data_IF_698720258572
#
_entry.id   IF_698720258572
#
_cell.length_a   1.000
_cell.length_b   1.000
_cell.length_c   1.000
_cell.angle_alpha   90.00
_cell.angle_beta   90.00
_cell.angle_gamma   90.00
#
_symmetry.space_group_name_H-M   'P 1'
#
loop_
_entity.id
_entity.type
_entity.pdbx_description
1 polymer ?
#
# COMPACT_ATOMS: atom_id res chain seq x y z
N UNK A 1 -4.74 8.92 -27.54
CA UNK A 1 -5.69 7.60 -27.99
C UNK A 1 -4.77 7.12 -26.68
N UNK A 2 -5.40 6.95 -25.05
CA UNK A 2 -6.54 6.76 -24.83
C UNK A 2 -6.91 5.52 -24.37
N UNK A 3 -6.27 5.01 -23.23
CA UNK A 3 -7.56 4.37 -23.03
C UNK A 3 -7.11 3.38 -20.97
N UNK A 4 -7.86 3.78 -20.15
CA UNK A 4 -8.03 4.23 -19.14
C UNK A 4 -7.53 2.69 -17.79
N UNK A 5 -7.05 3.10 -17.07
CA UNK A 5 -7.16 2.44 -15.86
C UNK A 5 -8.23 2.31 -15.06
N UNK A 6 -9.03 1.02 -14.94
CA UNK A 6 -10.32 0.63 -14.73
C UNK A 6 -10.67 0.67 -13.24
N UNK A 7 -11.44 1.62 -13.00
CA UNK A 7 -11.80 2.54 -11.46
C UNK A 7 -11.89 0.55 -10.83
N UNK A 8 -11.55 0.69 -9.33
CA UNK A 8 -12.56 -0.20 -8.70
C UNK A 8 -13.38 0.68 -8.12
N UNK A 9 -14.58 -0.56 -8.29
CA UNK A 9 -15.47 0.35 -7.64
C UNK A 9 -16.06 -0.19 -5.61
N UNK A 10 -16.43 0.58 -5.26
CA UNK A 10 -17.04 0.14 -3.72
C UNK A 10 -17.51 -0.82 -3.25
N UNK A 11 -17.33 -1.60 -3.02
CA UNK A 11 -18.04 -2.40 -2.27
C UNK A 11 -18.86 -2.52 -1.26
N UNK A 12 -20.34 -1.94 -1.72
CA UNK A 12 -20.58 -1.87 -0.31
C UNK A 12 -21.16 -3.40 -0.03
N UNK A 13 -21.69 -3.46 1.59
CA UNK A 13 -22.20 -4.81 1.82
C UNK A 13 -23.61 -5.29 1.90
N UNK A 14 -23.70 -6.37 0.81
CA UNK A 14 -25.42 -6.63 0.72
C UNK A 14 -25.64 -7.13 2.31
N UNK A 15 -27.00 -6.79 2.12
CA UNK A 15 -27.89 -6.73 3.27
C UNK A 15 -28.42 -8.77 3.22
N UNK A 16 -28.38 -9.13 4.03
CA UNK A 16 -28.85 -10.60 4.09
C UNK A 16 -30.38 -10.93 4.44
N UNK A 17 -30.59 -10.45 3.11
CA UNK A 17 -31.73 -11.23 2.48
C UNK A 17 -31.95 -12.93 2.70
N UNK A 18 -32.34 -13.33 3.25
CA UNK A 18 -33.53 -14.52 3.50
C UNK A 18 -33.25 -14.95 5.25
N UNK A 19 -33.83 -14.94 5.74
CA UNK A 19 -34.80 -15.81 7.06
C UNK A 19 -36.36 -15.98 6.92
N UNK A 20 -36.71 -16.69 7.90
CA UNK A 20 -37.84 -17.27 7.15
C UNK A 20 -39.21 -16.71 7.41
N UNK A 21 -40.00 -16.46 6.67
CA UNK A 21 -41.09 -16.33 6.18
C UNK A 21 -42.50 -16.77 7.28
N UNK A 22 -42.89 -16.70 8.26
CA UNK A 22 -43.83 -17.08 9.22
C UNK A 22 -45.20 -17.46 8.50
N UNK A 23 -45.73 -18.34 7.64
CA UNK A 23 -47.02 -18.09 7.41
C UNK A 23 -48.08 -18.53 8.19
N UNK A 24 -48.60 -17.36 8.70
CA UNK A 24 -49.82 -17.97 9.73
C UNK A 24 -50.75 -19.66 9.33
N UNK A 25 -50.55 -20.40 9.76
CA UNK A 25 -51.21 -21.72 9.76
C UNK A 25 -52.70 -21.42 9.89
N UNK A 26 -53.30 -21.95 8.88
CA UNK A 26 -54.27 -22.26 7.88
C UNK A 26 -55.38 -23.35 9.49
N UNK A 27 -56.42 -22.90 9.99
CA UNK A 27 -56.93 -23.64 11.21
C UNK A 27 -58.02 -24.88 10.87
N UNK A 28 -56.86 -25.98 10.86
CA UNK A 28 -57.37 -27.64 10.83
C UNK A 28 -58.81 -27.92 11.53
N UNK A 29 -59.88 -27.69 10.52
CA UNK A 29 -61.25 -28.08 11.13
C UNK A 29 -61.06 -29.28 12.01
N UNK A 30 -61.43 -29.72 13.48
CA UNK A 30 -61.54 -30.55 14.09
C UNK A 30 -62.73 -30.98 13.80
N UNK A 31 -63.17 -32.12 13.42
CA UNK A 31 -63.95 -33.46 12.81
C UNK A 31 -63.91 -33.92 14.34
N UNK A 32 -65.46 -34.01 14.41
CA UNK A 32 -65.84 -34.42 15.43
C UNK A 32 -65.47 -36.26 15.77
N UNK A 33 -64.95 -35.77 16.54
CA UNK A 33 -64.55 -37.32 17.60
C UNK A 33 -65.43 -37.93 17.86
N UNK A 34 -66.48 -39.29 17.49
CA UNK A 34 -67.29 -40.72 17.62
C UNK A 34 -67.15 -40.48 18.53
N UNK A 35 -67.98 -41.09 19.23
CA UNK A 35 -67.87 -41.06 20.83
C UNK A 35 -67.17 -42.71 21.62
N UNK A 36 -66.29 -42.36 22.27
CA UNK A 36 -65.63 -43.75 22.29
C UNK A 36 -66.10 -44.78 22.79
N UNK A 37 -65.96 -45.96 22.47
CA UNK A 37 -65.88 -47.31 22.70
C UNK A 37 -65.48 -47.34 23.84
N UNK A 38 -65.55 -47.92 24.86
CA UNK A 38 -65.97 -48.41 26.41
C UNK A 38 -64.71 -49.53 26.33
N UNK A 39 -63.19 -48.79 26.62
CA UNK A 39 -62.31 -49.87 26.78
C UNK A 39 -62.99 -51.02 27.83
N UNK A 40 -62.91 -52.18 27.92
CA UNK A 40 -62.78 -53.04 29.01
C UNK A 40 -62.30 -52.83 29.98
N UNK A 41 -62.70 -52.72 31.30
CA UNK A 41 -61.88 -52.34 32.51
C UNK A 41 -60.70 -53.27 32.39
N UNK A 42 -59.75 -52.80 32.33
CA UNK A 42 -58.15 -53.36 32.88
C UNK A 42 -58.30 -53.62 34.24
N UNK A 43 -57.92 -54.28 34.88
CA UNK A 43 -57.78 -54.68 36.40
C UNK A 43 -56.46 -53.66 36.96
N UNK A 44 -56.49 -52.75 37.14
CA UNK A 44 -55.40 -51.95 38.04
C UNK A 44 -54.68 -53.39 38.58
N UNK A 45 -53.51 -54.13 37.98
CA UNK A 45 -52.58 -54.78 38.90
C UNK A 45 -52.04 -53.74 39.77
N UNK A 46 -52.12 -54.03 41.32
CA UNK A 46 -51.24 -52.42 42.00
C UNK A 46 -49.91 -53.62 41.64
N UNK A 47 -48.88 -52.90 41.31
CA UNK A 47 -47.63 -53.39 41.51
C UNK A 47 -47.42 -52.74 43.11
N UNK A 48 -48.07 -53.90 43.54
CA UNK A 48 -47.11 -53.46 45.27
C UNK A 48 -45.21 -53.86 44.88
N UNK A 49 -44.93 -52.50 45.02
CA UNK A 49 -43.54 -52.65 45.13
C UNK A 49 -43.65 -53.80 45.95
N UNK A 50 -43.82 -54.46 47.07
CA UNK A 50 -43.58 -54.71 48.37
C UNK A 50 -42.05 -54.78 48.25
N UNK A 51 -41.86 -54.03 49.61
CA UNK A 51 -40.62 -53.68 49.46
C UNK A 51 -39.41 -54.87 49.51
N UNK A 52 -38.91 -55.08 48.55
CA UNK A 52 -37.85 -56.20 48.06
C UNK A 52 -37.21 -55.36 49.26
N UNK A 53 -37.14 -56.54 50.38
CA UNK A 53 -36.27 -56.46 51.78
C UNK A 53 -34.46 -56.64 51.23
N UNK A 54 -34.04 -55.07 50.96
CA UNK A 54 -32.81 -55.26 50.28
C UNK A 54 -32.16 -55.07 51.79
N UNK A 55 -31.04 -56.25 51.97
CA UNK A 55 -30.71 -56.53 53.33
C UNK A 55 -29.98 -55.21 53.55
N UNK A 56 -30.24 -55.40 54.98
CA UNK A 56 -29.40 -53.67 55.21
C UNK A 56 -27.73 -53.40 55.19
N UNK A 57 -26.75 -53.82 54.64
CA UNK A 57 -25.51 -54.09 54.24
C UNK A 57 -25.57 -53.59 52.79
N UNK A 58 -26.57 -54.10 51.59
CA UNK A 58 -26.54 -53.36 50.17
C UNK A 58 -27.10 -52.04 50.30
N UNK A 59 -28.47 -51.99 51.19
CA UNK A 59 -28.77 -50.62 50.90
C UNK A 59 -27.46 -49.72 51.59
N UNK A 60 -26.79 -49.78 52.39
CA UNK A 60 -25.35 -48.98 52.71
C UNK A 60 -24.37 -49.10 51.59
N UNK A 61 -24.60 -49.93 51.23
CA UNK A 61 -23.61 -49.96 49.89
C UNK A 61 -24.17 -49.37 48.78
N UNK A 62 -25.46 -49.42 47.86
CA UNK A 62 -25.96 -48.33 47.31
C UNK A 62 -25.61 -47.24 47.74
N UNK A 63 -26.15 -46.88 48.68
CA UNK A 63 -26.24 -45.47 49.74
C UNK A 63 -24.99 -44.63 49.34
N UNK A 64 -23.69 -45.83 49.48
CA UNK A 64 -22.65 -45.06 49.47
C UNK A 64 -21.96 -44.89 47.95
N UNK A 65 -22.30 -45.75 47.08
CA UNK A 65 -22.02 -45.55 45.75
C UNK A 65 -22.66 -44.31 44.97
N UNK A 66 -23.86 -44.56 45.21
CA UNK A 66 -24.63 -42.88 45.13
C UNK A 66 -23.98 -41.66 45.53
N UNK A 67 -23.62 -41.52 46.78
CA UNK A 67 -22.96 -40.34 47.36
C UNK A 67 -21.73 -40.21 46.80
N UNK A 68 -20.92 -41.16 46.38
CA UNK A 68 -19.33 -41.05 45.48
C UNK A 68 -19.89 -40.38 43.95
N UNK A 69 -20.96 -41.02 43.67
CA UNK A 69 -21.25 -40.68 42.42
C UNK A 69 -21.90 -39.05 42.12
N UNK A 70 -22.63 -38.76 42.98
CA UNK A 70 -23.20 -37.17 43.27
C UNK A 70 -22.20 -36.38 43.58
N UNK A 71 -21.04 -36.68 44.82
CA UNK A 71 -19.86 -36.13 44.87
C UNK A 71 -18.79 -35.54 43.64
N UNK A 72 -18.62 -36.83 43.13
CA UNK A 72 -17.76 -36.43 41.55
C UNK A 72 -18.47 -35.45 40.72
N UNK A 73 -20.20 -36.14 40.49
CA UNK A 73 -20.61 -34.98 39.23
C UNK A 73 -21.03 -33.35 39.96
N UNK A 74 -21.16 -33.32 41.33
CA UNK A 74 -20.95 -31.86 41.81
C UNK A 74 -19.59 -31.16 41.56
N UNK A 75 -18.43 -32.12 41.97
CA UNK A 75 -16.89 -31.65 41.85
C UNK A 75 -16.80 -31.21 40.65
N UNK A 76 -16.94 -32.39 39.37
CA UNK A 76 -16.82 -31.86 37.88
C UNK A 76 -17.80 -30.82 37.43
N UNK A 77 -19.12 -30.48 38.15
CA UNK A 77 -19.58 -29.21 37.46
C UNK A 77 -18.41 -28.09 37.79
N UNK A 78 -18.19 -28.27 39.12
CA UNK A 78 -17.62 -27.12 39.95
C UNK A 78 -16.44 -26.83 39.39
N UNK A 79 -15.62 -27.95 38.59
CA UNK A 79 -14.26 -27.61 37.75
C UNK A 79 -14.64 -26.50 36.81
N UNK A 80 -15.27 -27.28 35.95
CA UNK A 80 -15.92 -26.89 34.34
C UNK A 80 -16.27 -25.23 34.68
N UNK A 81 -17.51 -24.90 35.81
CA UNK A 81 -17.91 -23.59 36.13
C UNK A 81 -16.38 -22.71 36.10
N UNK A 82 -15.75 -23.18 37.05
CA UNK A 82 -14.67 -22.20 37.64
C UNK A 82 -13.87 -22.14 36.39
N UNK A 83 -13.36 -23.20 35.54
CA UNK A 83 -12.68 -22.81 34.41
C UNK A 83 -13.31 -22.12 33.47
N UNK A 84 -14.52 -21.74 33.26
CA UNK A 84 -15.55 -20.75 32.46
C UNK A 84 -15.15 -19.33 33.15
N UNK A 85 -15.00 -19.41 33.80
CA UNK A 85 -15.41 -18.36 34.88
C UNK A 85 -13.69 -17.51 34.87
N UNK A 86 -12.55 -18.20 34.86
CA UNK A 86 -11.42 -18.13 34.83
C UNK A 86 -10.79 -17.72 33.23
N UNK A 87 -11.33 -18.63 32.55
CA UNK A 87 -11.22 -18.22 30.82
C UNK A 87 -12.00 -16.99 30.54
N UNK A 88 -13.08 -16.40 31.24
CA UNK A 88 -13.52 -15.00 30.92
C UNK A 88 -12.88 -14.20 31.17
N UNK A 89 -12.19 -14.36 32.72
CA UNK A 89 -11.29 -12.98 33.29
C UNK A 89 -10.35 -13.08 32.12
N UNK A 90 -9.67 -14.34 32.26
CA UNK A 90 -7.99 -13.85 31.35
C UNK A 90 -8.26 -13.58 30.15
N UNK A 91 -9.54 -13.72 29.06
CA UNK A 91 -10.18 -13.12 27.68
C UNK A 91 -10.21 -11.83 27.91
N UNK A 92 -11.10 -11.14 29.10
CA UNK A 92 -10.71 -9.42 29.56
C UNK A 92 -9.83 -8.87 29.62
N UNK A 93 -8.76 -9.22 30.40
CA UNK A 93 -7.48 -9.01 30.65
C UNK A 93 -6.44 -9.12 28.95
N UNK A 94 -6.73 -10.26 28.53
CA UNK A 94 -5.63 -10.37 27.12
C UNK A 94 -6.31 -9.02 25.94
N UNK A 95 -7.85 -8.63 26.71
CA UNK A 95 -8.72 -7.59 25.30
C UNK A 95 -7.92 -6.12 25.84
N UNK A 96 -7.40 -5.98 26.88
CA UNK A 96 -6.94 -4.89 27.32
C UNK A 96 -5.57 -4.78 26.92
N UNK A 97 -5.09 -5.51 26.88
CA UNK A 97 -3.78 -5.69 26.29
C UNK A 97 -3.56 -5.47 24.76
N UNK A 98 -4.26 -6.37 24.18
CA UNK A 98 -4.41 -6.44 22.79
C UNK A 98 -4.81 -4.79 22.12
N UNK A 99 -5.99 -3.98 23.09
CA UNK A 99 -6.42 -2.90 22.66
C UNK A 99 -5.56 -1.68 22.72
N UNK A 100 -4.16 -1.98 23.70
CA UNK A 100 -3.10 -0.88 23.94
C UNK A 100 -2.26 -1.63 22.68
N UNK A 101 -2.20 -2.46 22.32
CA UNK A 101 -0.86 -2.78 21.62
C UNK A 101 -1.24 -2.36 20.27
N UNK A 102 -2.49 -2.63 19.72
CA UNK A 102 -3.38 -1.79 18.56
C UNK A 102 -3.22 -0.73 18.60
N UNK A 103 -3.34 0.36 19.79
CA UNK A 103 -3.32 1.97 19.42
C UNK A 103 -1.96 2.40 19.33
N UNK A 104 -0.99 1.28 19.91
CA UNK A 104 0.60 2.29 19.52
C UNK A 104 0.75 1.55 18.53
N UNK A 105 0.38 -0.02 17.97
CA UNK A 105 1.05 0.10 16.71
C UNK A 105 0.11 1.04 15.05
N UNK A 106 -0.81 1.91 15.84
CA UNK A 106 -1.48 2.71 15.01
C UNK A 106 -1.17 3.86 14.79
N UNK A 107 -0.26 4.20 16.13
CA UNK A 107 0.73 5.03 15.86
C UNK A 107 2.07 5.05 15.44
N UNK A 108 2.64 4.04 15.89
CA UNK A 108 3.66 3.27 14.82
C UNK A 108 3.72 3.53 13.17
N UNK A 109 1.94 3.05 12.60
CA UNK A 109 1.90 2.91 11.21
C UNK A 109 2.04 4.39 10.99
N UNK A 110 1.56 5.54 11.60
CA UNK A 110 1.14 6.80 11.20
C UNK A 110 2.27 7.13 11.48
N UNK A 111 3.13 7.11 11.96
CA UNK A 111 4.78 7.57 12.26
C UNK A 111 5.69 7.37 11.22
N UNK A 112 5.29 5.93 10.76
CA UNK A 112 5.84 5.67 9.52
C UNK A 112 5.60 5.79 8.15
N UNK A 113 4.21 6.18 8.20
CA UNK A 113 3.69 6.98 6.91
C UNK A 113 3.91 8.29 6.73
N UNK A 114 3.87 9.14 7.91
CA UNK A 114 4.61 10.65 8.12
C UNK A 114 6.27 10.79 7.33
N UNK A 115 6.85 9.81 8.00
CA UNK A 115 8.55 9.39 7.82
C UNK A 115 8.45 9.30 5.91
N UNK A 116 7.60 8.41 5.73
CA UNK A 116 7.72 8.29 4.43
C UNK A 116 7.80 9.37 3.30
N UNK A 117 6.23 9.92 3.55
CA UNK A 117 6.00 10.77 3.01
C UNK A 117 6.54 12.09 3.09
N UNK A 118 7.34 12.45 4.10
CA UNK A 118 8.53 13.24 4.03
C UNK A 118 9.81 12.96 3.05
N UNK A 119 10.06 11.76 2.99
CA UNK A 119 11.51 11.08 2.46
C UNK A 119 10.95 11.76 0.96
N UNK A 120 9.92 10.78 0.84
CA UNK A 120 9.22 11.41 -1.03
C UNK A 120 9.19 12.51 -1.17
N UNK A 121 8.56 13.42 -0.23
CA UNK A 121 8.95 15.33 -0.55
C UNK A 121 10.49 15.21 -0.81
N UNK A 122 11.63 15.15 -0.09
CA UNK A 122 12.57 15.87 -0.23
C UNK A 122 13.01 14.84 -1.91
N UNK A 123 12.96 13.75 -1.77
CA UNK A 123 13.65 13.16 -3.50
C UNK A 123 12.70 13.79 -4.24
N UNK A 124 11.50 13.98 -4.01
CA UNK A 124 11.32 14.64 -5.27
C UNK A 124 11.36 16.36 -5.68
N UNK A 125 11.80 17.05 -4.54
CA UNK A 125 12.30 18.24 -4.77
C UNK A 125 13.64 18.18 -4.75
N UNK A 126 14.89 17.08 -4.15
CA UNK A 126 16.15 16.81 -5.53
C UNK A 126 16.12 16.89 -6.51
N UNK A 127 15.14 15.64 -7.19
CA UNK A 127 14.74 15.73 -8.75
C UNK A 127 14.33 16.72 -9.56
N UNK A 128 13.45 17.87 -8.85
CA UNK A 128 13.10 18.92 -9.18
C UNK A 128 14.28 19.65 -9.68
N UNK A 129 15.38 20.05 -8.35
CA UNK A 129 16.55 20.86 -8.91
C UNK A 129 17.37 20.50 -9.52
N UNK A 130 17.88 18.77 -9.70
CA UNK A 130 18.44 18.68 -10.51
C UNK A 130 18.20 18.79 -11.94
N UNK A 131 16.75 18.61 -12.50
CA UNK A 131 15.95 18.89 -13.67
C UNK A 131 16.41 20.48 -13.92
N UNK A 132 16.03 21.11 -13.09
CA UNK A 132 16.39 22.73 -12.82
C UNK A 132 17.92 23.08 -13.23
N UNK A 133 18.96 22.78 -12.39
CA UNK A 133 20.23 22.60 -12.89
C UNK A 133 20.71 21.89 -14.42
N UNK A 134 19.72 20.63 -14.68
CA UNK A 134 20.64 20.70 -16.04
C UNK A 134 19.67 21.81 -17.48
N UNK A 135 18.49 22.00 -16.87
CA UNK A 135 18.27 22.84 -17.81
C UNK A 135 18.73 24.41 -17.71
N UNK A 136 19.20 24.89 -16.61
CA UNK A 136 20.30 26.06 -16.68
C UNK A 136 21.67 25.56 -17.48
N UNK A 137 22.37 24.80 -17.02
CA UNK A 137 23.47 24.27 -17.50
C UNK A 137 23.31 23.57 -19.68
N UNK A 138 22.28 23.55 -19.96
CA UNK A 138 21.72 23.35 -20.87
C UNK A 138 21.85 24.87 -21.95
N UNK A 139 20.92 25.55 -20.90
CA UNK A 139 20.62 26.88 -21.44
C UNK A 139 22.47 28.00 -21.79
N UNK A 140 23.39 27.51 -20.76
CA UNK A 140 24.48 28.57 -20.65
C UNK A 140 25.32 27.25 -21.96
N UNK A 141 25.11 26.67 -22.11
CA UNK A 141 25.96 25.72 -23.32
C UNK A 141 25.37 26.03 -24.38
N UNK A 142 23.77 26.33 -24.24
CA UNK A 142 23.20 27.04 -25.68
C UNK A 142 23.61 28.01 -26.28
N UNK A 143 23.66 28.94 -24.85
CA UNK A 143 24.09 30.64 -24.90
C UNK A 143 25.64 30.70 -25.20
N UNK A 144 26.59 30.09 -24.64
CA UNK A 144 28.17 29.61 -24.76
C UNK A 144 28.67 29.45 -26.62
N UNK A 145 27.63 28.51 -26.96
CA UNK A 145 27.43 27.92 -28.04
C UNK A 145 27.53 29.18 -29.90
N UNK A 146 25.98 29.62 -29.17
CA UNK A 146 25.46 31.48 -29.94
C UNK A 146 26.65 32.28 -30.06
N UNK A 147 27.17 32.37 -28.71
CA UNK A 147 28.07 33.28 -28.70
C UNK A 147 29.64 32.56 -29.48
N UNK A 148 30.08 31.28 -29.58
CA UNK A 148 31.03 31.37 -30.45
C UNK A 148 30.81 31.31 -31.70
N UNK A 149 29.59 30.63 -31.98
CA UNK A 149 29.26 31.01 -33.69
C UNK A 149 29.04 32.51 -34.12
N UNK A 150 28.88 33.43 -33.25
CA UNK A 150 29.12 34.70 -33.56
C UNK A 150 29.94 35.23 -33.36
N UNK A 151 31.10 34.77 -32.74
CA UNK A 151 33.01 35.41 -32.94
C UNK A 151 33.35 34.65 -33.72
N UNK A 152 32.81 33.32 -34.16
CA UNK A 152 33.11 32.90 -35.73
C UNK A 152 32.78 33.58 -37.21
N UNK A 153 31.46 33.70 -37.22
CA UNK A 153 31.35 34.75 -37.87
C UNK A 153 32.02 36.31 -38.11
N UNK A 154 32.37 37.17 -36.84
CA UNK A 154 32.72 38.07 -36.69
C UNK A 154 34.08 37.96 -37.60
N UNK A 155 35.09 36.91 -37.18
CA UNK A 155 36.13 36.68 -37.42
C UNK A 155 36.44 36.68 -38.84
N UNK A 156 35.59 36.02 -39.36
CA UNK A 156 35.42 35.42 -40.64
C UNK A 156 34.89 36.27 -41.91
N UNK A 157 33.87 36.98 -41.34
CA UNK A 157 33.89 38.83 -42.01
C UNK A 157 35.07 39.63 -41.68
N UNK A 158 35.43 39.62 -40.57
CA UNK A 158 36.73 40.57 -40.34
C UNK A 158 38.31 39.85 -41.30
N UNK A 159 38.63 38.77 -41.64
CA UNK A 159 39.26 38.04 -42.87
C UNK A 159 39.02 38.36 -43.85
N UNK A 160 37.47 37.96 -43.99
CA UNK A 160 37.27 39.01 -45.85
C UNK A 160 37.63 40.29 -46.53
N UNK A 161 37.19 40.94 -44.96
CA UNK A 161 37.50 42.49 -45.18
C UNK A 161 38.93 42.84 -45.70
N UNK A 162 39.72 41.91 -44.48
CA UNK A 162 41.77 42.19 -44.61
C UNK A 162 42.21 41.48 -45.78
N UNK A 163 42.05 40.41 -46.31
CA UNK A 163 42.07 39.35 -47.06
C UNK A 163 42.18 39.97 -48.32
N UNK A 164 43.93 40.80 -48.69
CA UNK A 164 44.07 40.68 -50.48
C UNK A 164 44.48 39.10 -51.57
N UNK A 165 43.68 39.19 -52.45
CA UNK A 165 44.00 37.84 -53.22
C UNK A 165 45.44 38.35 -54.24
N UNK A 166 46.49 37.64 -54.11
CA UNK A 166 47.42 37.62 -54.98
C UNK A 166 47.29 37.44 -56.54
N UNK A 167 47.93 38.87 -56.92
CA UNK A 167 47.64 38.83 -58.79
C UNK A 167 48.27 37.37 -58.62
N UNK A 168 47.72 36.77 -59.93
CA UNK A 168 47.52 35.69 -60.34
C UNK A 168 46.41 34.35 -59.73
N UNK A 169 46.07 34.82 -58.97
CA UNK A 169 44.87 33.78 -58.52
C UNK A 169 43.26 34.05 -58.47
N UNK A 170 43.52 35.06 -59.48
CA UNK A 170 41.99 35.24 -59.92
C UNK A 170 40.95 33.71 -60.28
N UNK A 171 41.33 32.92 -60.73
CA UNK A 171 40.10 31.85 -60.72
C UNK A 171 41.05 30.20 -59.36
N UNK A 172 39.94 30.73 -58.79
CA UNK A 172 40.06 29.65 -57.55
C UNK A 172 40.61 28.30 -57.67
N UNK A 173 40.95 27.79 -58.58
CA UNK A 173 40.92 26.71 -59.18
C UNK A 173 42.57 25.85 -58.72
N UNK A 174 43.60 26.51 -58.52
CA UNK A 174 44.98 26.12 -58.47
C UNK A 174 45.37 26.21 -56.93
N UNK A 175 45.86 24.48 -56.56
CA UNK A 175 46.22 24.03 -55.04
C UNK A 175 47.22 25.43 -54.63
N UNK A 176 48.10 26.23 -55.19
CA UNK A 176 48.88 27.43 -54.32
C UNK A 176 48.02 28.01 -54.06
N UNK A 177 46.91 28.77 -54.55
CA UNK A 177 46.05 29.86 -54.19
C UNK A 177 45.18 29.41 -53.26
N UNK A 178 44.76 27.72 -53.06
CA UNK A 178 43.87 27.63 -52.13
C UNK A 178 45.04 27.53 -50.65
N UNK A 179 46.22 26.71 -50.91
CA UNK A 179 47.38 26.98 -50.06
C UNK A 179 47.25 28.34 -49.33
N UNK A 180 47.75 29.10 -50.37
CA UNK A 180 47.93 31.10 -49.48
C UNK A 180 46.90 31.42 -48.94
N UNK A 181 45.15 31.06 -49.14
CA UNK A 181 44.33 31.41 -48.43
C UNK A 181 44.19 30.44 -46.98
N UNK A 182 44.85 29.54 -46.87
CA UNK A 182 44.88 28.55 -45.84
C UNK A 182 46.17 29.05 -44.63
N UNK A 183 46.92 29.58 -45.53
CA UNK A 183 48.08 30.02 -44.52
C UNK A 183 47.65 32.02 -44.29
N UNK A 184 47.26 32.54 -45.02
CA UNK A 184 47.01 33.73 -44.51
C UNK A 184 45.38 33.60 -43.72
N UNK A 185 44.86 32.38 -43.75
CA UNK A 185 43.67 32.78 -42.65
C UNK A 185 44.17 32.14 -41.38
N UNK A 186 44.96 31.31 -41.33
CA UNK A 186 45.65 30.74 -39.70
C UNK A 186 46.52 32.45 -39.32
N UNK A 187 47.44 32.31 -40.26
CA UNK A 187 47.94 33.96 -39.58
C UNK A 187 47.04 34.92 -39.05
N UNK A 188 45.69 35.24 -39.77
CA UNK A 188 45.11 35.93 -39.02
C UNK A 188 44.60 35.37 -37.84
N UNK A 189 44.06 34.12 -37.62
CA UNK A 189 42.90 33.82 -36.87
C UNK A 189 43.85 33.65 -35.27
N UNK A 190 45.35 33.45 -35.66
CA UNK A 190 46.27 33.90 -34.59
C UNK A 190 46.54 35.07 -33.92
N UNK A 191 46.27 36.57 -34.99
CA UNK A 191 46.37 37.74 -34.42
C UNK A 191 45.12 37.82 -34.08
N UNK A 192 44.22 37.90 -34.09
CA UNK A 192 42.53 38.34 -33.95
C UNK A 192 43.10 37.83 -32.91
N UNK A 193 42.82 36.02 -32.49
CA UNK A 193 43.01 35.51 -31.17
C UNK A 193 43.97 36.55 -30.22
N UNK A 194 45.08 36.76 -30.28
CA UNK A 194 46.07 38.13 -29.69
C UNK A 194 45.62 38.76 -29.15
N UNK A 195 45.26 39.92 -30.64
CA UNK A 195 44.15 40.93 -29.71
C UNK A 195 43.00 41.02 -29.31
N UNK A 196 41.66 39.92 -29.47
CA UNK A 196 40.86 39.80 -28.52
C UNK A 196 41.44 39.54 -27.01
N UNK A 197 42.36 38.80 -26.73
CA UNK A 197 43.15 38.35 -25.68
C UNK A 197 43.22 40.12 -24.70
N UNK A 198 44.15 40.58 -25.82
CA UNK A 198 44.56 42.50 -24.94
C UNK A 198 43.06 42.66 -24.85
N UNK A 199 42.21 42.82 -25.79
CA UNK A 199 41.23 43.24 -25.59
C UNK A 199 40.39 43.41 -24.15
N UNK A 200 40.11 41.68 -24.11
CA UNK A 200 39.38 41.34 -22.85
C UNK A 200 40.38 41.67 -21.27
N UNK A 201 41.41 41.69 -21.52
CA UNK A 201 42.49 42.03 -20.76
C UNK A 201 42.46 43.35 -19.95
N UNK A 202 42.47 44.33 -21.10
CA UNK A 202 42.24 45.93 -20.73
C UNK A 202 40.96 46.34 -20.19
N UNK A 203 39.50 45.78 -20.39
CA UNK A 203 38.38 45.60 -20.19
C UNK A 203 37.97 44.99 -18.99
N UNK A 204 39.21 44.40 -18.62
CA UNK A 204 38.74 43.60 -17.27
C UNK A 204 39.24 44.92 -15.84
N UNK A 205 37.82 44.92 -14.95
CA UNK A 205 38.54 46.13 -14.51
C UNK A 205 39.22 45.43 -13.01
#
# INVERSE_FOLDING_TARGET
>A
MSDKPSDAAPTEPQAAENGPRTEPAKPIAVAAATPFKRMPYVPKRRRRWDAIDVPLPLQFAIAVILGVLIATAIAAAYVKWNARVSAEANARAAQEEIDRLALERQQQIEAEQRAAAERQRLAAEEERARVERLREEQRLAEESRRATLSDAERMERAFAASYRKPPGCAEAGTLECANHYIRAKRSFEAQYAREQARQRAASAP
#
